data_IF_912284851209
#
_entry.id   IF_912284851209
#
_cell.length_a   1.000
_cell.length_b   1.000
_cell.length_c   1.000
_cell.angle_alpha   90.00
_cell.angle_beta   90.00
_cell.angle_gamma   90.00
#
_symmetry.space_group_name_H-M   'P 1'
#
loop_
_entity.id
_entity.type
_entity.pdbx_description
1 polymer ?
#
# COMPACT_ATOMS: atom_id res chain seq x y z
N UNK A 1 -47.72 16.00 21.32
CA UNK A 1 -46.10 15.01 20.14
C UNK A 1 -46.91 13.85 19.97
N UNK A 2 -46.70 13.15 18.90
CA UNK A 2 -47.19 11.53 18.28
C UNK A 2 -45.85 11.12 17.64
N UNK A 3 -45.31 10.19 18.00
CA UNK A 3 -43.98 9.84 17.22
C UNK A 3 -44.68 8.95 15.75
N UNK A 4 -43.81 8.66 14.67
CA UNK A 4 -44.33 8.21 13.04
C UNK A 4 -42.99 7.89 12.86
N UNK A 5 -43.81 6.11 12.23
CA UNK A 5 -42.57 5.60 12.06
C UNK A 5 -41.68 6.03 10.98
N UNK A 6 -42.69 6.98 9.65
CA UNK A 6 -41.81 7.04 8.92
C UNK A 6 -41.89 8.61 8.11
N UNK A 7 -41.11 9.48 7.00
CA UNK A 7 -41.31 10.47 6.48
C UNK A 7 -42.45 10.61 5.99
N UNK A 8 -43.14 9.68 5.23
CA UNK A 8 -44.20 9.57 4.01
C UNK A 8 -45.70 9.11 5.04
N UNK A 9 -45.76 9.26 6.61
CA UNK A 9 -46.44 9.16 7.19
C UNK A 9 -46.78 10.35 7.88
N UNK A 10 -45.71 11.60 7.92
CA UNK A 10 -45.87 12.86 7.96
C UNK A 10 -47.40 13.85 7.57
N UNK A 11 -48.29 14.34 8.27
CA UNK A 11 -49.19 15.26 7.54
C UNK A 11 -48.75 15.79 6.50
N UNK A 12 -49.68 16.20 5.49
CA UNK A 12 -49.27 16.43 4.48
C UNK A 12 -50.40 18.02 4.44
N UNK A 13 -49.55 19.21 3.58
CA UNK A 13 -49.96 20.13 2.94
C UNK A 13 -51.02 20.15 2.55
N UNK A 14 -52.37 20.47 2.62
CA UNK A 14 -53.45 20.42 2.18
C UNK A 14 -54.77 20.31 3.31
N UNK A 15 -54.53 20.20 4.45
CA UNK A 15 -55.43 20.31 5.63
C UNK A 15 -55.79 21.54 6.31
N UNK A 16 -57.11 21.38 6.84
CA UNK A 16 -57.59 23.02 7.35
C UNK A 16 -56.13 23.43 7.90
N UNK A 17 -55.51 22.91 9.06
CA UNK A 17 -55.12 23.92 9.87
C UNK A 17 -53.35 23.83 8.96
N UNK A 18 -52.59 25.15 9.80
CA UNK A 18 -51.85 25.77 8.77
C UNK A 18 -50.55 24.23 9.45
N UNK A 19 -49.70 23.88 8.65
CA UNK A 19 -48.43 22.69 9.16
C UNK A 19 -47.37 23.18 8.33
N UNK A 20 -46.33 23.29 9.16
CA UNK A 20 -45.07 23.71 8.80
C UNK A 20 -43.69 22.34 9.09
N UNK A 21 -43.37 21.75 7.98
CA UNK A 21 -42.41 20.95 8.24
C UNK A 21 -40.95 21.42 8.03
N UNK A 22 -40.38 20.76 9.30
CA UNK A 22 -39.11 21.26 9.71
C UNK A 22 -37.96 19.82 9.73
N UNK A 23 -36.61 20.17 9.14
CA UNK A 23 -35.41 19.23 9.00
C UNK A 23 -34.25 19.62 9.92
N UNK A 24 -33.81 19.14 10.66
CA UNK A 24 -32.77 19.70 11.71
C UNK A 24 -32.02 17.99 12.11
N UNK A 25 -30.60 18.83 12.24
CA UNK A 25 -29.45 17.49 12.16
C UNK A 25 -28.88 17.41 13.75
N UNK A 26 -28.91 16.08 14.60
CA UNK A 26 -28.74 15.64 15.16
C UNK A 26 -27.12 15.97 15.78
N UNK A 27 -26.54 15.84 17.11
CA UNK A 27 -25.44 15.31 17.33
C UNK A 27 -24.62 14.37 16.57
N UNK A 28 -25.12 13.29 16.28
CA UNK A 28 -24.43 12.21 15.74
C UNK A 28 -25.08 12.21 14.35
N UNK A 29 -24.59 13.97 13.29
CA UNK A 29 -24.94 14.12 11.89
C UNK A 29 -26.42 13.14 11.55
N UNK A 30 -27.44 12.84 12.04
CA UNK A 30 -28.45 12.37 11.54
C UNK A 30 -29.68 13.44 11.06
N UNK A 31 -30.15 13.12 10.25
CA UNK A 31 -31.11 14.21 9.61
C UNK A 31 -32.44 13.66 10.48
N UNK A 32 -33.01 14.40 11.38
CA UNK A 32 -34.47 13.92 11.95
C UNK A 32 -35.58 14.92 11.29
N UNK A 33 -36.54 14.42 11.06
CA UNK A 33 -38.12 15.38 10.51
C UNK A 33 -39.57 15.36 11.10
N UNK A 34 -39.80 16.08 11.44
CA UNK A 34 -40.72 16.56 12.61
C UNK A 34 -41.73 17.75 11.68
N UNK A 35 -43.20 17.50 12.35
CA UNK A 35 -44.25 18.71 11.41
C UNK A 35 -44.58 19.37 12.93
N UNK A 36 -45.23 20.59 12.75
CA UNK A 36 -46.23 21.13 13.76
C UNK A 36 -46.95 22.00 12.84
N UNK A 37 -48.42 21.65 13.48
CA UNK A 37 -49.62 22.59 12.80
C UNK A 37 -50.26 22.90 14.59
N UNK A 38 -51.00 24.02 14.73
CA UNK A 38 -51.83 24.60 15.56
C UNK A 38 -53.29 24.90 14.73
N UNK A 39 -53.79 23.76 15.74
CA UNK A 39 -55.61 23.55 15.68
C UNK A 39 -56.48 25.23 15.75
N UNK A 40 -57.16 24.59 15.17
CA UNK A 40 -58.52 26.33 15.29
C UNK A 40 -58.42 26.49 17.07
N UNK A 41 -58.57 25.60 17.52
CA UNK A 41 -59.00 25.22 19.42
C UNK A 41 -57.59 25.85 19.65
N UNK A 42 -56.75 26.37 18.88
CA UNK A 42 -55.22 26.96 20.04
C UNK A 42 -54.39 25.96 19.85
N UNK A 43 -54.66 24.52 20.32
CA UNK A 43 -53.72 23.46 20.37
C UNK A 43 -52.70 23.05 19.30
N UNK A 44 -51.70 23.18 19.97
CA UNK A 44 -49.87 22.83 19.33
C UNK A 44 -49.96 21.44 19.11
N UNK A 45 -50.06 20.63 17.89
CA UNK A 45 -49.93 18.78 17.37
C UNK A 45 -48.64 19.03 16.82
N UNK A 46 -47.47 18.33 17.24
CA UNK A 46 -46.38 17.84 16.64
C UNK A 46 -46.59 16.44 16.49
N UNK A 47 -45.93 16.03 15.13
CA UNK A 47 -45.40 14.69 14.71
C UNK A 47 -43.92 14.65 14.21
N UNK A 48 -43.23 13.69 15.31
CA UNK A 48 -42.00 13.30 15.03
C UNK A 48 -41.44 12.24 14.28
N UNK A 49 -40.98 11.97 13.41
CA UNK A 49 -40.34 10.62 12.30
C UNK A 49 -39.37 9.97 13.89
N UNK A 50 -39.74 9.01 14.05
CA UNK A 50 -39.18 7.86 15.24
C UNK A 50 -37.75 7.25 14.59
N UNK A 51 -37.40 6.56 13.75
CA UNK A 51 -36.14 6.59 12.86
C UNK A 51 -35.28 7.68 12.40
N UNK A 52 -34.45 8.37 12.72
CA UNK A 52 -33.66 9.51 11.62
C UNK A 52 -32.58 8.65 11.15
N UNK A 53 -32.39 9.50 9.78
CA UNK A 53 -32.04 9.72 8.29
C UNK A 53 -30.50 9.50 8.79
N UNK A 54 -29.65 8.21 9.12
CA UNK A 54 -28.27 8.94 9.49
C UNK A 54 -27.02 8.62 8.20
N UNK A 55 -26.18 9.46 7.73
CA UNK A 55 -25.58 9.29 7.04
C UNK A 55 -24.77 7.61 6.63
N UNK A 56 -24.49 7.41 5.69
CA UNK A 56 -23.72 5.85 6.08
C UNK A 56 -22.54 6.31 6.04
N UNK A 57 -21.23 5.60 6.81
CA UNK A 57 -19.98 5.82 6.79
C UNK A 57 -19.46 5.59 5.20
N UNK A 58 -18.31 5.87 5.16
CA UNK A 58 -17.31 5.35 4.41
C UNK A 58 -17.38 3.94 4.55
N UNK A 59 -17.41 3.12 3.24
CA UNK A 59 -16.87 1.76 2.59
C UNK A 59 -15.48 2.52 3.03
N UNK A 60 -14.85 1.26 4.32
CA UNK A 60 -13.38 1.01 4.78
C UNK A 60 -12.55 0.11 4.19
N UNK A 61 -12.77 -0.75 3.02
CA UNK A 61 -12.21 -1.70 2.68
C UNK A 61 -11.10 -1.20 1.50
N UNK A 62 -12.16 -0.22 0.48
CA UNK A 62 -11.45 0.32 -0.08
C UNK A 62 -9.68 1.00 -0.02
N UNK A 63 -10.17 2.11 1.33
CA UNK A 63 -9.04 2.61 1.90
C UNK A 63 -7.42 2.13 2.34
N UNK A 64 -8.02 0.80 3.13
CA UNK A 64 -6.73 0.05 3.65
C UNK A 64 -6.36 -0.95 2.37
N UNK A 65 -6.59 -1.28 1.35
CA UNK A 65 -6.68 -1.75 0.22
C UNK A 65 -5.65 -0.83 -0.69
N UNK A 66 -5.88 0.23 -0.90
CA UNK A 66 -5.15 1.23 -1.25
C UNK A 66 -3.82 1.51 -0.87
N UNK A 67 -3.84 1.41 0.63
CA UNK A 67 -2.67 1.56 1.29
C UNK A 67 -1.91 0.74 1.45
N UNK A 68 -2.10 -0.56 1.40
CA UNK A 68 -0.90 -1.79 1.68
C UNK A 68 -0.65 -1.66 0.27
N UNK A 69 -1.62 -1.86 -0.50
CA UNK A 69 -0.82 -1.97 -2.19
C UNK A 69 0.01 -0.92 -2.39
N UNK A 70 -0.01 0.26 -1.93
CA UNK A 70 0.95 1.41 -1.90
C UNK A 70 2.38 1.34 -1.50
N UNK A 71 2.57 0.51 0.23
CA UNK A 71 3.48 0.04 0.95
C UNK A 71 3.97 -0.79 0.34
N UNK A 72 3.40 -1.99 -0.38
CA UNK A 72 4.03 -2.97 -0.93
C UNK A 72 5.11 -2.74 -2.09
N UNK A 73 3.92 -1.63 -2.56
CA UNK A 73 5.04 -1.16 -4.12
C UNK A 73 5.73 -0.49 -3.94
N UNK A 74 6.52 0.61 -2.94
CA UNK A 74 7.10 1.49 -2.38
C UNK A 74 8.49 0.32 -1.96
N UNK A 75 7.80 -0.81 -0.91
CA UNK A 75 9.13 -1.69 -0.76
C UNK A 75 9.65 -2.23 -1.60
N UNK A 76 9.07 -2.65 -2.75
CA UNK A 76 9.60 -3.20 -4.08
C UNK A 76 10.55 -2.54 -4.78
N UNK A 77 10.15 -1.24 -4.80
CA UNK A 77 10.83 -0.57 -5.98
C UNK A 77 12.24 0.43 -4.67
N UNK A 78 12.23 -0.05 -3.19
CA UNK A 78 13.21 0.37 -2.96
C UNK A 78 13.92 -0.83 -2.49
N UNK A 79 13.85 -2.06 -2.81
CA UNK A 79 14.06 -3.81 -2.91
C UNK A 79 14.96 -3.66 -3.83
N UNK A 80 14.33 -3.67 -5.35
CA UNK A 80 15.19 -3.32 -6.55
C UNK A 80 16.41 -2.50 -7.16
N UNK A 81 15.94 -1.11 -6.20
CA UNK A 81 17.22 -0.09 -6.28
C UNK A 81 18.74 -0.48 -5.38
N UNK A 82 17.84 -1.11 -3.99
CA UNK A 82 19.23 -1.26 -2.95
C UNK A 82 19.85 -2.84 -3.90
N UNK A 83 18.75 -3.88 -4.64
CA UNK A 83 19.41 -4.93 -5.10
C UNK A 83 20.24 -4.09 -6.55
N UNK A 84 19.91 -3.48 -6.82
CA UNK A 84 21.09 -2.69 -8.05
C UNK A 84 22.15 -2.12 -7.98
N UNK A 85 21.78 -1.27 -6.82
CA UNK A 85 23.95 -0.64 -5.77
C UNK A 85 24.39 -1.78 -5.72
N UNK A 86 24.04 -2.76 -5.10
CA UNK A 86 24.53 -4.02 -4.30
C UNK A 86 25.34 -4.52 -5.71
N UNK A 87 24.42 -4.94 -6.78
CA UNK A 87 25.19 -5.89 -8.24
C UNK A 87 26.11 -4.67 -8.46
N UNK A 88 25.84 -3.48 -8.84
CA UNK A 88 27.03 -2.67 -9.52
C UNK A 88 28.50 -2.31 -8.40
N UNK A 89 28.18 -2.37 -6.96
CA UNK A 89 29.35 -2.89 -6.20
C UNK A 89 30.00 -3.48 -6.03
N UNK A 90 29.42 -4.79 -6.41
CA UNK A 90 30.19 -6.25 -6.28
C UNK A 90 31.06 -6.30 -7.86
N UNK A 91 30.35 -5.95 -9.09
CA UNK A 91 30.52 -5.82 -10.11
C UNK A 91 31.39 -5.39 -10.78
N UNK A 92 31.52 -4.07 -9.86
CA UNK A 92 33.25 -2.82 -10.02
C UNK A 92 34.09 -3.43 -8.93
N UNK A 93 34.34 -4.68 -7.87
CA UNK A 93 35.09 -4.86 -7.03
C UNK A 93 35.74 -6.54 -8.44
N UNK A 94 34.79 -7.01 -8.44
CA UNK A 94 35.13 -8.01 -9.16
C UNK A 94 36.10 -7.66 -10.70
N UNK A 95 36.23 -6.89 -11.10
CA UNK A 95 36.36 -6.46 -12.12
C UNK A 95 38.17 -5.67 -11.44
N UNK A 96 37.83 -5.17 -10.67
CA UNK A 96 39.07 -4.72 -10.47
C UNK A 96 39.67 -5.78 -9.98
N UNK A 97 39.95 -7.06 -8.58
CA UNK A 97 39.79 -7.96 -8.74
C UNK A 97 40.98 -9.17 -9.97
N UNK A 98 39.89 -9.40 -10.72
CA UNK A 98 40.36 -9.53 -12.27
C UNK A 98 41.69 -9.17 -12.69
N UNK A 99 41.55 -7.64 -12.99
CA UNK A 99 43.16 -6.97 -13.56
C UNK A 99 43.62 -6.98 -12.44
N UNK A 100 43.63 -6.78 -11.01
CA UNK A 100 45.03 -7.29 -10.13
C UNK A 100 45.33 -8.72 -10.48
N UNK A 101 43.97 -9.81 -10.18
CA UNK A 101 45.27 -11.07 -10.75
C UNK A 101 45.72 -11.29 -11.74
N UNK A 102 45.26 -10.63 -12.73
CA UNK A 102 46.02 -10.80 -14.52
C UNK A 102 47.50 -10.24 -14.43
N UNK A 103 47.65 -8.84 -13.64
CA UNK A 103 48.79 -8.13 -13.27
C UNK A 103 49.65 -9.15 -12.21
N UNK A 104 49.61 -9.52 -11.11
CA UNK A 104 50.16 -10.88 -10.15
C UNK A 104 49.72 -11.87 -11.34
N UNK A 105 49.80 -11.94 -12.22
CA UNK A 105 50.34 -13.35 -12.91
C UNK A 105 51.56 -12.85 -13.08
N UNK A 106 53.03 -13.23 -12.32
CA UNK A 106 54.01 -13.29 -12.38
C UNK A 106 55.17 -13.79 -13.64
N UNK A 107 55.83 -12.75 -14.03
CA UNK A 107 56.55 -13.50 -15.63
C UNK A 107 56.88 -14.73 -15.30
N UNK A 108 56.45 -15.50 -15.88
CA UNK A 108 56.72 -17.44 -15.70
C UNK A 108 57.56 -17.51 -16.60
N UNK A 109 58.46 -16.53 -17.46
CA UNK A 109 59.12 -16.44 -18.14
C UNK A 109 60.18 -17.49 -17.45
N UNK A 110 61.31 -18.37 -17.43
CA UNK A 110 62.09 -19.14 -16.81
C UNK A 110 63.12 -17.96 -16.51
N UNK A 111 63.65 -18.00 -15.19
CA UNK A 111 64.58 -17.03 -15.10
C UNK A 111 65.73 -17.44 -16.37
N UNK A 112 66.68 -16.61 -16.67
CA UNK A 112 67.88 -17.13 -17.74
C UNK A 112 69.17 -17.82 -16.71
N UNK A 113 69.06 -17.70 -15.47
CA UNK A 113 70.45 -18.18 -14.84
C UNK A 113 69.75 -19.36 -14.01
N UNK A 114 68.86 -19.76 -14.03
CA UNK A 114 68.16 -21.08 -13.57
C UNK A 114 67.98 -22.14 -14.13
N UNK A 115 68.60 -22.66 -13.38
CA UNK A 115 69.20 -24.17 -14.37
C UNK A 115 68.49 -25.53 -13.43
N UNK A 116 67.19 -26.27 -13.78
CA UNK A 116 66.55 -27.28 -12.82
C UNK A 116 67.41 -28.05 -12.41
N UNK A 117 67.60 -28.55 -10.93
CA UNK A 117 68.15 -29.45 -10.55
C UNK A 117 68.08 -31.16 -11.23
N UNK A 118 67.09 -31.38 -11.84
CA UNK A 118 66.50 -32.21 -12.31
C UNK A 118 67.59 -32.49 -13.19
N UNK A 119 67.79 -33.89 -13.03
CA UNK A 119 68.90 -34.42 -14.45
C UNK A 119 68.15 -35.66 -14.81
N UNK A 120 67.48 -35.88 -16.06
CA UNK A 120 67.00 -36.73 -17.05
C UNK A 120 68.06 -37.24 -17.45
N UNK A 121 68.13 -38.53 -16.42
CA UNK A 121 68.65 -39.65 -16.68
C UNK A 121 68.04 -40.32 -17.67
N UNK A 122 68.61 -40.60 -19.20
CA UNK A 122 67.88 -41.10 -20.11
C UNK A 122 68.83 -42.87 -20.46
N UNK A 123 67.60 -44.06 -19.61
CA UNK A 123 68.14 -45.32 -19.97
C UNK A 123 68.56 -45.78 -20.99
N UNK A 124 70.17 -46.14 -21.29
CA UNK A 124 70.28 -46.60 -22.44
C UNK A 124 69.79 -47.80 -22.56
N UNK A 125 69.22 -48.77 -22.02
CA UNK A 125 68.57 -50.03 -22.11
C UNK A 125 67.10 -50.40 -22.95
N UNK A 126 66.45 -48.93 -22.72
CA UNK A 126 65.23 -48.60 -22.79
C UNK A 126 65.57 -48.02 -24.66
N UNK A 127 64.77 -49.24 -25.66
CA UNK A 127 64.73 -49.17 -26.74
C UNK A 127 63.11 -49.53 -26.67
N UNK A 128 62.45 -47.66 -27.20
CA UNK A 128 61.03 -48.16 -27.31
C UNK A 128 60.06 -49.21 -27.81
N UNK A 129 59.05 -49.84 -27.30
CA UNK A 129 58.30 -50.44 -28.00
C UNK A 129 57.07 -49.50 -28.70
#
# INVERSE_FOLDING_TARGET
MTLVESRDKLPQPGQPDPLTHCKEKDVDDCWFYFTYSVNANNDAIVHVVETPECPTGPDIIPIVAGVVAGIVLIGLALLLIWKLLMIIHDRREFAKFEKEKMNAKWDTGENPIYKSAVTTVVNPKYEGK
#
